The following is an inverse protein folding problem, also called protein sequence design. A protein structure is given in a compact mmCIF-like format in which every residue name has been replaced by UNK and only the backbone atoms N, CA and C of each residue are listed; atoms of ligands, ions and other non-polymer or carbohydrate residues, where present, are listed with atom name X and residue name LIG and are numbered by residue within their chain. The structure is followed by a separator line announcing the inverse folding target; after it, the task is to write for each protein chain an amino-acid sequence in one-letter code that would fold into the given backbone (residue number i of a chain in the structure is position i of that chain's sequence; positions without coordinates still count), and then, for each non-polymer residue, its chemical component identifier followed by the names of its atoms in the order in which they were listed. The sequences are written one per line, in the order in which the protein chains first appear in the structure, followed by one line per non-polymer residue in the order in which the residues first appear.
data_IF_843769432403
#
_entry.id   IF_843769432403
#
_cell.length_a   1.000
_cell.length_b   1.000
_cell.length_c   1.000
_cell.angle_alpha   90.00
_cell.angle_beta   90.00
_cell.angle_gamma   90.00
#
_symmetry.space_group_name_H-M   'P 1'
#
loop_
_entity.id
_entity.type
_entity.pdbx_description
1 polymer ?
#
# COMPACT_ATOMS: atom_id res chain seq x y z
N UNK A 1 -16.00 4.05 -7.68
CA UNK A 1 -15.12 4.00 -8.33
C UNK A 1 -14.57 5.22 -8.66
N UNK A 2 -12.61 5.19 -8.66
CA UNK A 2 -12.31 6.32 -8.39
C UNK A 2 -12.13 6.44 -10.17
N UNK A 3 -11.94 7.92 -10.07
CA UNK A 3 -11.82 8.55 -11.73
C UNK A 3 -10.77 8.24 -12.59
N UNK A 4 -9.61 8.54 -11.68
CA UNK A 4 -8.09 8.46 -11.76
C UNK A 4 -7.80 7.23 -12.84
N UNK A 5 -8.59 6.11 -12.25
CA UNK A 5 -8.74 4.66 -13.00
C UNK A 5 -8.46 4.69 -14.65
N UNK A 6 -9.35 5.61 -15.20
CA UNK A 6 -9.17 6.23 -16.55
C UNK A 6 -7.89 6.50 -17.19
N UNK A 7 -6.78 6.71 -16.26
CA UNK A 7 -5.37 6.73 -16.61
C UNK A 7 -4.49 5.79 -16.98
N UNK A 8 -4.99 4.47 -16.42
CA UNK A 8 -4.13 3.34 -15.79
C UNK A 8 -4.33 2.73 -17.30
N UNK A 9 -3.34 2.16 -17.67
CA UNK A 9 -2.88 0.74 -18.92
C UNK A 9 -3.77 -0.69 -18.54
N UNK A 10 -3.73 -1.08 -19.19
CA UNK A 10 -4.43 -2.87 -19.25
C UNK A 10 -3.69 -3.62 -17.83
N UNK A 11 -2.29 -3.29 -17.70
CA UNK A 11 -1.19 -4.28 -16.75
C UNK A 11 -1.61 -3.76 -15.78
N UNK A 12 -1.91 -2.14 -15.58
CA UNK A 12 -2.15 -1.97 -14.65
C UNK A 12 -3.77 -1.95 -14.02
N UNK A 13 -4.26 -1.92 -14.67
CA UNK A 13 -5.57 -2.56 -14.51
C UNK A 13 -5.96 -3.93 -13.50
N UNK A 14 -5.15 -4.80 -14.09
CA UNK A 14 -4.63 -6.09 -13.66
C UNK A 14 -4.26 -6.16 -12.52
N UNK A 15 -2.97 -5.28 -12.40
CA UNK A 15 -2.52 -5.23 -11.20
C UNK A 15 -2.83 -5.01 -9.97
N UNK A 16 -4.14 -3.34 -10.27
CA UNK A 16 -5.28 -2.95 -9.18
C UNK A 16 -5.73 -3.94 -8.69
N UNK A 17 -6.10 -4.98 -9.54
CA UNK A 17 -7.14 -6.00 -9.72
C UNK A 17 -6.97 -7.55 -9.05
N UNK A 18 -5.39 -7.40 -9.11
CA UNK A 18 -4.62 -8.34 -8.29
C UNK A 18 -4.74 -7.59 -6.18
N UNK A 19 -4.58 -6.89 -6.40
CA UNK A 19 -4.64 -6.27 -4.95
C UNK A 19 -5.74 -6.24 -4.53
N UNK A 20 -7.27 -5.94 -4.97
CA UNK A 20 -8.24 -6.25 -4.69
C UNK A 20 -8.30 -7.70 -4.19
N UNK A 21 -8.34 -8.94 -5.13
CA UNK A 21 -8.48 -10.13 -5.22
C UNK A 21 -7.85 -10.38 -4.08
N UNK A 22 -6.39 -10.36 -3.42
CA UNK A 22 -5.93 -10.33 -2.61
C UNK A 22 -6.18 -9.87 -1.19
N UNK A 23 -6.60 -9.05 -1.18
CA UNK A 23 -7.32 -7.89 0.07
C UNK A 23 -8.59 -8.94 0.20
N UNK A 24 -9.54 -9.11 -0.70
CA UNK A 24 -10.90 -9.64 -0.49
C UNK A 24 -10.86 -11.48 0.00
N UNK A 25 -9.40 -11.78 -0.74
CA UNK A 25 -9.47 -13.33 -0.22
C UNK A 25 -9.49 -13.08 1.28
N UNK A 26 -7.84 -12.49 1.70
CA UNK A 26 -7.68 -12.35 3.52
C UNK A 26 -8.85 -11.98 3.62
N UNK A 27 -9.96 -10.52 3.75
CA UNK A 27 -10.95 -10.63 4.09
C UNK A 27 -12.18 -11.73 4.35
N UNK A 28 -11.78 -12.81 3.28
CA UNK A 28 -13.22 -13.89 3.31
C UNK A 28 -12.86 -15.05 3.94
N UNK A 29 -11.20 -15.04 4.70
CA UNK A 29 -10.98 -16.11 5.04
C UNK A 29 -11.72 -16.47 6.54
N UNK A 30 -12.03 -17.47 6.83
CA UNK A 30 -11.94 -18.50 7.71
C UNK A 30 -12.05 -17.56 9.14
N UNK A 31 -10.47 -17.50 9.29
CA UNK A 31 -9.70 -16.71 10.17
C UNK A 31 -9.61 -15.63 10.59
N UNK A 32 -10.79 -14.75 9.68
CA UNK A 32 -10.12 -13.26 9.50
C UNK A 32 -10.71 -12.75 10.65
N UNK A 33 -10.06 -11.37 11.09
CA UNK A 33 -10.32 -11.12 12.24
C UNK A 33 -9.82 -11.60 13.58
N UNK A 34 -8.76 -12.56 13.02
CA UNK A 34 -7.31 -12.40 14.23
C UNK A 34 -5.78 -11.48 13.85
N UNK A 35 -5.52 -11.52 14.17
CA UNK A 35 -4.27 -10.50 14.48
C UNK A 35 -3.84 -10.36 13.20
N UNK A 36 -3.20 -11.81 12.93
CA UNK A 36 -2.65 -12.10 11.36
C UNK A 36 -2.87 -11.90 10.40
N UNK A 37 -4.65 -12.19 10.27
CA UNK A 37 -5.28 -11.74 9.21
C UNK A 37 -5.52 -10.67 9.24
N UNK A 38 -5.80 -9.45 9.99
CA UNK A 38 -5.23 -8.37 9.93
C UNK A 38 -4.46 -7.62 9.72
N UNK A 39 -3.74 -7.99 10.33
CA UNK A 39 -2.22 -7.59 9.41
C UNK A 39 -2.03 -7.68 8.33
N UNK A 40 -2.36 -8.64 7.46
CA UNK A 40 -2.11 -8.88 6.34
C UNK A 40 -2.81 -8.47 5.51
N UNK A 41 -4.39 -8.52 5.59
CA UNK A 41 -4.91 -7.86 5.24
C UNK A 41 -4.73 -5.93 4.94
N UNK A 42 -4.50 -5.07 6.16
CA UNK A 42 -3.93 -4.00 6.37
C UNK A 42 -2.52 -3.65 5.17
N UNK A 43 -1.98 -4.82 5.41
CA UNK A 43 -0.66 -4.69 4.23
C UNK A 43 -1.07 -5.00 2.60
N UNK A 44 -2.06 -5.43 2.84
CA UNK A 44 -2.41 -5.46 1.31
C UNK A 44 -3.28 -4.45 0.51
N UNK A 45 -4.24 -3.55 1.60
CA UNK A 45 -4.85 -2.56 1.26
C UNK A 45 -3.86 -1.37 1.89
N UNK A 46 -2.63 -1.29 2.26
CA UNK A 46 -1.83 -0.07 1.94
C UNK A 46 -0.81 -0.17 1.29
N UNK A 47 -0.78 -1.38 0.49
CA UNK A 47 -0.24 -1.61 -0.91
C UNK A 47 -1.14 -1.24 -2.20
N UNK A 48 -2.80 -1.33 -1.88
CA UNK A 48 -3.40 -0.67 -3.24
C UNK A 48 -3.63 0.50 -2.73
N UNK A 49 -3.31 1.39 -1.68
CA UNK A 49 -3.86 3.16 -1.23
C UNK A 49 -2.60 3.07 -2.25
N UNK A 50 -1.24 2.68 -1.82
CA UNK A 50 -0.01 3.44 -2.62
C UNK A 50 -0.37 3.49 -3.88
N UNK A 51 -0.61 2.10 -4.75
CA UNK A 51 -0.68 1.78 -5.96
C UNK A 51 -1.73 3.05 -6.74
N UNK A 52 -3.16 2.83 -6.18
CA UNK A 52 -3.76 4.44 -6.55
C UNK A 52 -3.13 5.37 -6.53
N UNK A 53 -2.92 5.95 -5.88
CA UNK A 53 -2.04 7.17 -4.97
C UNK A 53 -1.27 7.46 -6.37
N UNK A 54 -0.09 6.69 -6.91
CA UNK A 54 1.00 7.14 -8.64
C UNK A 54 0.02 7.67 -9.76
N UNK A 55 -1.42 7.06 -9.18
CA UNK A 55 -2.50 7.97 -10.81
C UNK A 55 -3.57 9.17 -10.23
N UNK A 56 -3.80 8.57 -8.87
CA UNK A 56 -4.82 9.67 -8.14
C UNK A 56 -4.21 10.65 -7.48
N UNK A 57 -3.21 10.54 -6.83
CA UNK A 57 -2.82 11.33 -6.03
C UNK A 57 -3.77 11.25 -4.75
N UNK A 58 -4.30 12.36 -3.87
CA UNK A 58 -4.75 12.17 -2.69
C UNK A 58 -6.32 12.06 -2.86
N UNK A 59 -7.00 11.32 -3.75
CA UNK A 59 -7.91 11.00 -3.67
C UNK A 59 -8.05 9.37 -3.84
N UNK A 60 -6.25 8.51 -3.39
CA UNK A 60 -6.25 7.37 -3.08
C UNK A 60 -6.48 7.14 -2.00
N UNK A 61 -7.16 8.39 -1.31
CA UNK A 61 -7.80 8.09 0.22
C UNK A 61 -9.10 7.65 0.40
N UNK A 62 -9.79 7.71 -0.82
CA UNK A 62 -10.72 7.14 -0.61
C UNK A 62 -11.28 5.48 -1.34
N UNK A 63 -9.81 5.05 -1.65
CA UNK A 63 -9.73 3.52 -1.25
C UNK A 63 -10.13 2.88 -0.21
N UNK A 64 -9.65 3.35 1.48
CA UNK A 64 -9.81 2.44 2.27
C UNK A 64 -11.73 2.71 2.34
N UNK A 65 -12.10 3.99 2.22
CA UNK A 65 -13.62 4.15 2.22
C UNK A 65 -14.22 3.73 1.38
N UNK A 66 -14.15 2.93 0.00
CA UNK A 66 -15.06 1.69 -0.97
C UNK A 66 -15.97 0.93 0.33
N UNK A 67 -17.57 0.47 -0.07
CA UNK A 67 -17.82 -0.47 0.56
C UNK A 67 -17.48 -1.37 0.87
N UNK A 68 -16.81 -2.08 -0.20
CA UNK A 68 -16.02 -3.42 -0.31
C UNK A 68 -15.20 -3.77 1.18
N UNK A 69 -14.41 -2.72 1.54
CA UNK A 69 -13.80 -2.53 2.95
C UNK A 69 -14.33 -2.01 3.96
N UNK A 70 -15.22 -1.76 4.13
CA UNK A 70 -15.87 -0.82 5.33
C UNK A 70 -15.96 -2.43 6.47
N UNK A 71 -16.67 -3.22 5.91
CA UNK A 71 -17.22 -4.45 7.18
C UNK A 71 -15.45 -5.05 7.64
N UNK A 72 -14.27 -5.45 6.60
CA UNK A 72 -13.34 -5.68 6.68
C UNK A 72 -12.72 -4.89 8.48
N UNK A 73 -12.45 -3.64 7.46
CA UNK A 73 -11.74 -2.25 7.89
C UNK A 73 -12.19 -2.44 9.84
N UNK A 74 -13.65 -2.39 9.78
CA UNK A 74 -14.20 -2.41 11.25
C UNK A 74 -14.29 -3.28 11.88
N UNK A 75 -14.18 -4.57 11.35
CA UNK A 75 -13.96 -5.64 11.58
C UNK A 75 -12.31 -6.09 12.77
N UNK A 76 -11.09 -5.59 12.18
CA UNK A 76 -10.19 -5.16 12.45
C UNK A 76 -9.95 -4.31 13.14
N UNK A 77 -10.69 -2.67 13.60
CA UNK A 77 -10.70 -1.94 14.50
C UNK A 77 -9.69 -1.20 13.93
N UNK A 78 -9.32 -1.14 12.21
CA UNK A 78 -8.32 0.46 11.76
C UNK A 78 -8.92 1.41 11.33
N UNK A 79 -8.24 2.41 11.23
CA UNK A 79 -8.43 4.47 11.25
C UNK A 79 -7.60 4.21 9.57
N UNK A 80 -8.86 4.55 8.67
CA UNK A 80 -8.95 4.65 6.89
C UNK A 80 -7.42 5.63 7.10
N UNK A 81 -7.51 6.82 7.71
CA UNK A 81 -6.19 7.79 7.70
C UNK A 81 -5.01 7.25 8.19
N UNK A 82 -4.91 6.44 8.94
CA UNK A 82 -3.88 5.47 9.08
C UNK A 82 -3.23 4.78 8.03
N UNK A 83 -3.98 4.01 7.73
CA UNK A 83 -3.79 2.86 6.14
C UNK A 83 -3.33 3.67 5.56
N UNK A 84 -4.12 4.71 5.26
CA UNK A 84 -3.79 5.80 4.34
C UNK A 84 -2.40 6.39 4.41
N UNK A 85 -1.72 6.94 5.38
CA UNK A 85 -0.51 7.28 5.68
C UNK A 85 0.41 6.61 5.11
N UNK A 86 0.22 5.15 6.02
CA UNK A 86 1.32 3.83 5.83
C UNK A 86 1.69 3.37 4.38
N UNK A 87 0.48 3.78 3.61
CA UNK A 87 0.75 3.58 1.96
C UNK A 87 1.42 4.40 1.50
N UNK A 88 1.58 5.60 1.86
CA UNK A 88 2.37 6.89 1.53
C UNK A 88 3.97 6.82 2.43
N UNK A 89 4.05 6.66 3.26
CA UNK A 89 5.50 6.29 4.09
C UNK A 89 6.55 5.66 3.49
N UNK A 90 6.01 4.14 3.31
CA UNK A 90 6.66 3.30 2.37
C UNK A 90 7.99 3.55 1.77
N UNK A 91 7.66 4.66 0.68
CA UNK A 91 8.37 5.33 -0.44
C UNK A 91 9.78 5.61 0.30
N UNK A 92 9.47 6.53 1.43
CA UNK A 92 10.35 7.32 2.32
C UNK A 92 11.26 7.02 3.05
N UNK A 93 11.36 5.12 3.19
CA UNK A 93 12.37 4.65 3.88
C UNK A 93 12.68 3.80 3.56
N UNK A 94 12.62 3.63 1.62
CA UNK A 94 13.50 2.91 0.78
C UNK A 94 14.51 3.98 0.20
N UNK A 95 14.03 5.22 -0.10
CA UNK A 95 15.63 6.07 -0.38
C UNK A 95 16.10 6.32 0.55
N UNK A 96 16.22 6.57 1.89
CA UNK A 96 16.54 6.78 2.80
C UNK A 96 17.72 5.90 2.64
N UNK A 97 17.87 4.73 2.62
CA UNK A 97 18.41 3.35 3.00
C UNK A 97 19.22 3.44 1.94
N UNK A 98 19.18 3.24 0.51
CA UNK A 98 19.44 3.23 -0.64
C UNK A 98 21.11 4.85 -0.59
N UNK A 99 20.30 5.81 -0.25
CA UNK A 99 21.33 7.28 -0.17
C UNK A 99 22.17 6.38 0.93
N UNK A 100 22.25 6.17 2.03
CA UNK A 100 23.04 5.88 2.89
C UNK A 100 24.07 5.04 2.30
N UNK A 101 23.39 3.97 1.67
CA UNK A 101 24.41 2.63 1.74
C UNK A 101 25.53 3.55 0.27
N UNK A 102 25.13 4.17 -0.55
CA UNK A 102 25.52 5.03 -1.73
C UNK A 102 26.82 5.85 -1.43
N UNK A 103 26.19 6.57 -0.22
CA UNK A 103 27.47 8.04 -0.07
C UNK A 103 28.18 6.92 1.06
N UNK A 104 28.10 5.88 1.86
CA UNK A 104 29.10 4.99 2.55
C UNK A 104 30.09 4.48 1.95
N UNK A 105 29.51 4.02 0.41
CA UNK A 105 30.60 3.16 -0.07
C UNK A 105 31.32 3.98 -1.03
N UNK A 106 30.83 5.72 -1.45
CA UNK A 106 31.75 6.96 -2.10
C UNK A 106 32.93 6.89 -0.78
N UNK A 107 32.39 7.41 0.41
CA UNK A 107 33.20 7.80 1.39
C UNK A 107 34.09 6.92 1.70
N UNK A 108 34.12 5.42 1.14
CA UNK A 108 35.02 4.69 1.52
C UNK A 108 36.20 4.25 0.57
N UNK A 109 35.54 4.60 -0.79
CA UNK A 109 36.00 4.92 -2.29
C UNK A 109 37.42 5.89 -2.22
N UNK A 110 37.00 7.02 -1.85
CA UNK A 110 37.71 7.95 -1.47
C UNK A 110 38.82 7.75 -0.09
N UNK A 111 38.60 7.23 0.93
CA UNK A 111 39.70 7.30 1.76
C UNK A 111 40.92 6.04 1.44
N UNK A 112 40.64 5.20 0.58
CA UNK A 112 41.44 3.94 0.13
C UNK A 112 41.68 4.25 -1.35
N UNK A 113 42.09 6.06 -1.89
CA UNK A 113 43.07 5.88 -2.65
C UNK A 113 44.10 6.82 -2.29
#
# INVERSE_FOLDING_TARGET
MLICRRTMTDDELQQEQKYINDASTISQSYSFGADDTCEDFRKVLSSLVRFRFNFCGDLSRCTCSETRWEAPIVRCGYDCERIWREGLMTESASQKIIAHFIVYFLIRMFMWW
#
